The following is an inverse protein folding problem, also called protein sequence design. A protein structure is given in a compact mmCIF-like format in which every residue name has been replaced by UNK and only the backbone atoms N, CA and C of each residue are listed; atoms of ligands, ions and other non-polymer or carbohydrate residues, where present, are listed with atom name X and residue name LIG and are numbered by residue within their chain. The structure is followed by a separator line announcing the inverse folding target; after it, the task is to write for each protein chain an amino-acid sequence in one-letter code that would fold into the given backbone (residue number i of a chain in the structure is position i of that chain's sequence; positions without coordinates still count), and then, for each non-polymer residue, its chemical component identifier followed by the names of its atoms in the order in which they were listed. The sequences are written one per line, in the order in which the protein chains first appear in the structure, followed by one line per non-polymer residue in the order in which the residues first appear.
data_IF_360077359609
#
_entry.id   IF_360077359609
#
_cell.length_a   1.000
_cell.length_b   1.000
_cell.length_c   1.000
_cell.angle_alpha   90.00
_cell.angle_beta   90.00
_cell.angle_gamma   90.00
#
_symmetry.space_group_name_H-M   'P 1'
#
loop_
_entity.id
_entity.type
_entity.pdbx_description
1 polymer ?
#
# COMPACT_ATOMS: atom_id res chain seq x y z
N UNK A 1 -9.21 -4.61 12.14
CA UNK A 1 -8.80 -2.59 11.94
C UNK A 1 -8.19 -2.30 10.38
N UNK A 2 -8.35 -1.30 10.24
CA UNK A 2 -8.36 -0.75 8.55
C UNK A 2 -7.43 0.30 8.75
N UNK A 3 -6.63 0.36 7.65
CA UNK A 3 -5.18 0.76 7.25
C UNK A 3 -5.04 1.52 6.27
N UNK A 4 -4.61 2.90 6.09
CA UNK A 4 -4.38 3.23 5.24
C UNK A 4 -2.61 3.30 4.46
N UNK A 5 -2.04 2.89 4.09
CA UNK A 5 -0.68 2.42 3.78
C UNK A 5 -0.19 3.39 2.32
N UNK A 6 0.88 4.31 2.60
CA UNK A 6 1.44 5.15 1.79
C UNK A 6 2.76 4.45 1.70
N UNK A 7 3.25 4.49 0.10
CA UNK A 7 3.74 3.18 -0.34
C UNK A 7 4.72 3.37 -1.44
N UNK A 8 6.46 3.12 -1.58
CA UNK A 8 6.66 3.65 -2.59
C UNK A 8 6.59 2.93 -3.83
N UNK A 9 5.96 3.01 -4.67
CA UNK A 9 5.88 1.87 -6.12
C UNK A 9 6.76 2.85 -7.26
N UNK A 10 7.17 1.35 -8.10
CA UNK A 10 8.18 1.73 -9.03
C UNK A 10 8.81 0.24 -9.72
N UNK A 11 9.18 0.41 -10.74
CA UNK A 11 10.30 -0.47 -11.47
C UNK A 11 11.33 -0.59 -10.64
N UNK A 12 12.22 -2.14 -10.41
CA UNK A 12 13.42 -2.17 -9.51
C UNK A 12 14.29 -1.65 -10.52
N UNK A 13 15.60 -1.00 -10.29
CA UNK A 13 16.48 -0.55 -11.71
C UNK A 13 16.33 1.00 -12.59
N UNK A 14 15.51 1.14 -12.46
CA UNK A 14 14.68 2.05 -13.13
C UNK A 14 15.01 3.49 -12.74
N UNK A 15 15.44 4.02 -11.62
CA UNK A 15 15.60 5.24 -10.92
C UNK A 15 14.50 5.98 -10.65
N UNK A 16 13.27 5.82 -10.96
CA UNK A 16 11.98 6.35 -10.75
C UNK A 16 11.50 5.21 -9.84
N UNK A 17 10.40 6.36 -8.97
CA UNK A 17 9.58 5.86 -8.25
C UNK A 17 8.27 7.07 -8.39
N UNK A 18 7.36 6.37 -7.50
CA UNK A 18 6.06 6.99 -7.25
C UNK A 18 5.28 6.74 -6.06
N UNK A 19 4.70 7.94 -5.35
CA UNK A 19 3.94 7.42 -4.09
C UNK A 19 2.33 6.90 -4.82
N UNK A 20 1.94 5.29 -3.87
CA UNK A 20 1.25 4.55 -4.32
C UNK A 20 0.58 4.46 -2.77
N UNK A 21 -1.02 4.74 -2.78
CA UNK A 21 -1.47 4.42 -1.74
C UNK A 21 -2.46 3.31 -1.69
N UNK A 22 -2.29 2.35 -0.71
CA UNK A 22 -3.11 1.11 -0.30
C UNK A 22 -3.70 1.33 1.04
N UNK A 23 -5.46 0.62 0.56
CA UNK A 23 -5.81 0.02 2.14
C UNK A 23 -5.93 -1.25 2.18
N UNK A 24 -5.98 -1.76 3.72
CA UNK A 24 -5.63 -2.95 4.33
C UNK A 24 -6.69 -3.30 5.30
N UNK A 25 -7.21 -4.21 5.23
CA UNK A 25 -7.69 -4.84 6.70
C UNK A 25 -6.92 -5.81 7.60
N UNK A 26 -6.93 -5.75 8.84
CA UNK A 26 -6.25 -6.47 9.02
C UNK A 26 -6.23 -6.45 10.64
N UNK A 27 -6.04 -6.81 11.52
CA UNK A 27 -6.32 -7.77 13.08
C UNK A 27 -5.28 -6.42 13.93
N UNK A 28 -3.79 -6.09 13.52
CA UNK A 28 -3.23 -4.96 14.17
C UNK A 28 -1.95 -4.75 12.58
N UNK A 29 -1.42 -3.97 13.32
CA UNK A 29 -0.23 -3.00 12.42
C UNK A 29 1.10 -4.33 11.74
N UNK A 30 1.31 -5.11 12.23
CA UNK A 30 2.26 -5.89 12.12
C UNK A 30 1.97 -6.79 11.19
N UNK A 31 0.42 -7.13 11.34
CA UNK A 31 -0.17 -8.07 10.11
C UNK A 31 -0.63 -7.07 8.88
N UNK A 32 -0.74 -6.02 8.79
CA UNK A 32 -0.57 -5.44 8.10
C UNK A 32 0.47 -4.77 6.86
N UNK A 33 1.74 -4.37 7.89
CA UNK A 33 2.82 -4.64 7.76
C UNK A 33 3.58 -5.62 6.77
N UNK A 34 3.18 -7.11 7.58
CA UNK A 34 3.86 -8.19 6.48
C UNK A 34 3.05 -8.36 5.10
N UNK A 35 1.62 -8.41 5.00
CA UNK A 35 0.73 -8.14 3.81
C UNK A 35 1.33 -7.57 3.30
N UNK A 36 1.47 -5.82 3.67
CA UNK A 36 1.67 -5.03 2.40
C UNK A 36 2.95 -5.35 1.68
N UNK A 37 4.05 -6.31 2.18
CA UNK A 37 5.87 -6.60 1.23
C UNK A 37 5.29 -7.31 0.00
N UNK A 38 3.94 -7.73 0.16
CA UNK A 38 3.61 -8.72 -0.99
C UNK A 38 2.68 -7.74 -2.07
N UNK A 39 2.72 -6.52 -1.59
CA UNK A 39 2.02 -5.85 -2.37
C UNK A 39 2.13 -5.71 -4.00
N UNK A 40 2.17 -5.80 -5.03
CA UNK A 40 2.81 -5.37 -6.26
C UNK A 40 3.13 -4.33 -6.47
N UNK A 41 4.14 -3.90 -7.04
CA UNK A 41 5.01 -2.89 -8.09
C UNK A 41 5.36 -1.97 -6.55
N UNK A 42 5.67 -2.57 -5.32
CA UNK A 42 6.36 -2.20 -4.23
C UNK A 42 7.94 -2.66 -4.33
N UNK A 43 8.23 -0.88 -4.49
CA UNK A 43 10.13 -1.18 -3.87
C UNK A 43 10.38 -1.78 -3.09
N UNK A 44 10.80 -3.42 -2.96
CA UNK A 44 11.28 -3.92 -1.74
C UNK A 44 12.91 -3.66 -1.63
N UNK A 45 12.62 -2.75 -0.66
CA UNK A 45 14.03 -2.36 0.14
C UNK A 45 14.24 -3.23 1.44
N UNK A 46 15.07 -2.92 2.29
CA UNK A 46 15.88 -3.64 3.56
C UNK A 46 14.66 -3.24 3.98
N UNK A 47 14.03 -4.06 5.30
CA UNK A 47 13.23 -3.96 6.17
C UNK A 47 11.53 -3.27 5.90
N UNK A 48 11.56 -3.35 5.03
CA UNK A 48 9.92 -2.92 4.45
C UNK A 48 10.61 -1.24 4.08
N UNK A 49 11.08 -0.69 3.79
CA UNK A 49 11.75 0.83 3.74
C UNK A 49 11.16 0.82 2.40
N UNK A 50 10.24 0.27 1.50
CA UNK A 50 9.05 0.84 0.78
C UNK A 50 8.00 1.08 1.40
N UNK A 51 7.91 1.04 2.50
CA UNK A 51 6.69 1.45 3.17
C UNK A 51 6.97 2.86 3.73
N UNK A 52 6.42 3.95 3.30
CA UNK A 52 6.66 5.25 3.74
C UNK A 52 5.53 5.78 5.41
N UNK A 53 4.47 5.06 5.32
CA UNK A 53 3.30 5.66 6.26
C UNK A 53 1.93 4.78 6.43
N UNK A 54 1.81 4.14 7.59
CA UNK A 54 0.79 3.29 8.04
C UNK A 54 0.08 4.41 9.11
N UNK A 55 -1.02 4.63 8.52
CA UNK A 55 -2.15 5.31 9.46
C UNK A 55 -3.32 4.47 9.99
N UNK A 56 -3.88 3.87 11.20
CA UNK A 56 -5.11 3.31 11.07
C UNK A 56 -6.04 5.09 10.68
N UNK A 57 -7.12 3.54 10.25
CA UNK A 57 -8.49 4.35 9.50
C UNK A 57 -9.71 4.20 9.51
N UNK A 58 -10.81 4.86 9.76
CA UNK A 58 -12.06 4.20 9.85
C UNK A 58 -12.15 3.66 8.45
N UNK A 59 -13.45 2.52 8.92
CA UNK A 59 -14.41 1.48 8.23
C UNK A 59 -14.45 2.69 6.73
N UNK A 60 -15.45 3.64 7.21
CA UNK A 60 -15.97 4.79 5.90
C UNK A 60 -14.82 5.19 5.27
N UNK A 61 -13.71 5.25 5.94
CA UNK A 61 -12.44 5.85 4.77
C UNK A 61 -12.13 4.76 4.25
N UNK A 62 -11.71 3.75 4.64
CA UNK A 62 -11.42 2.32 4.11
C UNK A 62 -11.83 2.00 3.18
N UNK A 63 -13.67 2.01 2.98
CA UNK A 63 -14.50 1.70 1.63
C UNK A 63 -14.45 2.49 0.64
N UNK A 64 -13.89 4.03 1.04
CA UNK A 64 -13.96 5.08 -0.05
C UNK A 64 -12.95 4.83 -0.71
N UNK A 65 -11.61 4.48 0.16
CA UNK A 65 -10.23 4.17 -0.44
C UNK A 65 -10.27 3.20 -0.98
N UNK A 66 -10.58 2.15 -0.59
CA UNK A 66 -10.98 1.09 -2.03
C UNK A 66 -11.64 1.08 -3.06
N UNK A 67 -12.33 2.09 -3.13
CA UNK A 67 -13.22 3.00 -4.23
C UNK A 67 -12.65 3.14 -5.17
N UNK A 68 -11.55 4.37 -4.43
CA UNK A 68 -10.65 4.87 -5.35
C UNK A 68 -9.63 4.09 -6.00
N UNK A 69 -8.66 2.94 -5.03
CA UNK A 69 -7.87 1.99 -5.81
C UNK A 69 -8.72 1.21 -6.73
N UNK A 70 -9.72 0.60 -7.04
CA UNK A 70 -10.49 -0.08 -7.98
C UNK A 70 -10.65 1.00 -9.22
N UNK A 71 -10.98 2.40 -8.89
CA UNK A 71 -10.62 3.27 -10.39
C UNK A 71 -8.77 3.35 -10.74
N UNK A 72 -7.87 2.74 -10.27
CA UNK A 72 -6.94 3.70 -10.31
C UNK A 72 -6.58 2.24 -11.28
N UNK A 73 -5.89 2.56 -12.35
CA UNK A 73 -5.66 1.55 -13.56
C UNK A 73 -3.96 0.87 -13.12
N UNK A 74 -2.94 1.98 -12.75
CA UNK A 74 -2.36 1.10 -12.54
C UNK A 74 -1.79 0.29 -11.21
N UNK A 75 -2.49 0.45 -11.05
CA UNK A 75 -2.87 -0.74 -9.05
C UNK A 75 -3.41 -1.69 -9.56
N UNK A 76 -4.15 -2.38 -10.66
CA UNK A 76 -5.31 -3.11 -10.73
C UNK A 76 -4.64 -3.63 -12.15
N UNK A 77 -3.58 -3.17 -13.02
CA UNK A 77 -3.31 -3.94 -14.02
C UNK A 77 -2.36 -5.66 -13.50
N UNK A 78 -2.93 -6.26 -13.80
CA UNK A 78 -2.22 -8.18 -13.45
C UNK A 78 -0.88 -7.98 -14.34
#
# INVERSE_FOLDING_TARGET
MYFKLVMEGGHVGAGKSYDMVRYFEGDDIFCVLASSIHTPRLKKKEFGGGIKFIKEISWREYIHGKGQERRNPYLNRN
#
